data_IF_638727999280
#
_entry.id   IF_638727999280
#
_cell.length_a   1.000
_cell.length_b   1.000
_cell.length_c   1.000
_cell.angle_alpha   90.00
_cell.angle_beta   90.00
_cell.angle_gamma   90.00
#
_symmetry.space_group_name_H-M   'P 1'
#
loop_
_entity.id
_entity.type
_entity.pdbx_description
1 polymer ?
#
# COMPACT_ATOMS: atom_id res chain seq x y z
N UNK A 1 -5.87 3.91 -19.22
CA UNK A 1 -5.96 4.05 -17.87
C UNK A 1 -5.46 2.78 -17.04
N UNK A 2 -4.52 2.88 -16.48
CA UNK A 2 -4.14 1.49 -15.64
C UNK A 2 -4.56 1.80 -13.91
N UNK A 3 -5.31 0.59 -13.53
CA UNK A 3 -5.87 0.38 -12.52
C UNK A 3 -4.39 -0.45 -11.75
N UNK A 4 -4.13 -0.35 -10.48
CA UNK A 4 -3.09 -1.38 -9.93
C UNK A 4 -3.75 -1.82 -8.34
N UNK A 5 -3.88 -3.11 -8.32
CA UNK A 5 -4.15 -3.93 -7.62
C UNK A 5 -3.53 -3.52 -6.03
N UNK A 6 -2.00 -3.68 -6.53
CA UNK A 6 -1.31 -3.65 -5.23
C UNK A 6 -0.14 -2.93 -5.45
N UNK A 7 0.50 -2.57 -4.35
CA UNK A 7 2.17 -1.76 -4.47
C UNK A 7 3.17 -2.39 -3.95
N UNK A 8 4.39 -2.49 -3.96
CA UNK A 8 5.45 -3.01 -3.60
C UNK A 8 6.33 -2.00 -3.23
N UNK A 9 6.92 -1.88 -1.86
CA UNK A 9 7.71 -0.96 -1.30
C UNK A 9 8.96 -1.92 -0.32
N UNK A 10 10.17 -1.52 -0.71
CA UNK A 10 11.64 -2.10 0.03
C UNK A 10 11.85 -1.71 1.19
N UNK A 11 11.35 -0.31 1.28
CA UNK A 11 11.08 -0.35 3.29
C UNK A 11 10.06 0.58 3.78
N UNK A 12 9.81 0.49 4.50
CA UNK A 12 8.45 1.48 5.36
C UNK A 12 9.20 1.54 6.49
N UNK A 13 9.45 3.36 6.81
CA UNK A 13 9.95 4.21 8.33
C UNK A 13 9.15 3.90 8.68
N UNK A 14 8.46 3.02 10.38
CA UNK A 14 7.92 2.78 11.03
C UNK A 14 7.60 3.84 11.85
N UNK A 15 6.68 4.54 12.27
CA UNK A 15 6.50 5.89 13.37
C UNK A 15 5.60 5.21 14.51
N UNK A 16 5.09 3.75 14.02
CA UNK A 16 4.37 2.78 15.60
C UNK A 16 4.31 1.76 15.14
N UNK A 17 4.53 1.02 16.23
CA UNK A 17 4.64 -0.31 16.03
C UNK A 17 3.58 -1.38 15.25
N UNK A 18 4.38 -2.33 14.72
CA UNK A 18 3.56 -3.00 13.60
C UNK A 18 3.44 -4.49 13.93
N UNK A 19 2.44 -5.29 13.99
CA UNK A 19 2.70 -6.95 13.93
C UNK A 19 2.34 -7.08 12.52
N UNK A 20 3.20 -7.45 11.51
CA UNK A 20 3.66 -8.02 10.10
C UNK A 20 3.32 -9.98 10.76
N UNK A 21 3.01 -10.54 11.20
CA UNK A 21 3.76 -11.68 11.65
C UNK A 21 2.70 -12.39 10.72
N UNK A 22 1.43 -11.66 10.60
CA UNK A 22 0.35 -12.11 9.81
C UNK A 22 -0.02 -11.10 8.51
N UNK A 23 -0.45 -11.17 7.07
CA UNK A 23 -1.33 -9.57 6.64
C UNK A 23 -2.07 -9.10 7.79
N UNK A 24 -1.61 -7.52 7.28
CA UNK A 24 -2.51 -6.31 8.15
C UNK A 24 -3.23 -5.93 7.19
N UNK A 25 -4.85 -5.60 8.09
CA UNK A 25 -5.40 -4.90 6.94
C UNK A 25 -5.43 -3.14 7.97
N UNK A 26 -5.11 -2.43 6.63
CA UNK A 26 -4.88 -1.32 7.13
C UNK A 26 -5.68 -0.41 5.84
N UNK A 27 -5.48 1.27 6.56
CA UNK A 27 -5.49 1.94 5.15
C UNK A 27 -4.06 2.62 4.60
N UNK A 28 -4.32 2.94 3.60
CA UNK A 28 -2.88 3.63 2.42
C UNK A 28 -4.02 4.98 1.83
N UNK A 29 -2.52 5.58 1.80
CA UNK A 29 -2.66 7.42 1.02
C UNK A 29 -1.75 7.26 0.32
N UNK A 30 -1.49 7.27 -1.09
CA UNK A 30 -0.89 7.63 -2.42
C UNK A 30 -0.96 8.52 -2.90
N UNK A 31 -1.83 9.50 -2.39
CA UNK A 31 -1.92 10.98 -2.91
C UNK A 31 -2.21 11.82 -1.56
N UNK A 32 -1.98 12.84 -1.00
CA UNK A 32 -2.42 13.66 -0.21
C UNK A 32 -3.51 14.28 0.01
N UNK A 33 -4.38 14.30 -1.23
CA UNK A 33 -5.89 14.64 -1.54
C UNK A 33 -6.58 13.80 -1.75
N UNK A 34 -6.29 12.34 -1.66
CA UNK A 34 -7.03 11.30 -1.79
C UNK A 34 -7.76 10.78 -0.25
N UNK A 35 -8.57 10.48 -0.21
CA UNK A 35 -9.14 9.25 0.75
C UNK A 35 -8.45 8.38 0.99
N UNK A 36 -8.21 7.81 2.26
CA UNK A 36 -7.65 6.74 2.60
C UNK A 36 -7.85 4.94 2.06
N UNK A 37 -7.12 4.34 1.63
CA UNK A 37 -7.62 3.39 0.62
C UNK A 37 -7.33 2.12 1.63
N UNK A 38 -8.46 1.41 1.69
CA UNK A 38 -8.38 -0.05 2.41
C UNK A 38 -7.54 -0.66 1.55
N UNK A 39 -6.58 -1.64 1.86
CA UNK A 39 -5.46 -2.26 1.91
C UNK A 39 -4.91 -3.41 2.55
N UNK A 40 -4.33 -4.57 2.18
CA UNK A 40 -4.08 -5.77 3.32
C UNK A 40 -2.42 -5.50 3.49
N UNK A 41 -1.78 -5.28 4.02
CA UNK A 41 -0.10 -4.96 3.65
C UNK A 41 0.63 -6.23 4.40
N UNK A 42 1.20 -6.91 3.84
CA UNK A 42 2.22 -8.34 4.17
C UNK A 42 3.87 -8.00 3.74
N UNK A 43 4.00 -8.71 4.78
CA UNK A 43 5.77 -8.92 4.55
C UNK A 43 6.54 -10.06 3.64
N UNK A 44 6.80 -9.42 2.50
CA UNK A 44 7.93 -10.00 1.54
C UNK A 44 8.80 -10.05 2.12
N UNK A 45 9.69 -11.13 1.40
CA UNK A 45 11.63 -11.74 0.98
C UNK A 45 12.03 -9.84 0.82
N UNK A 46 11.30 -9.72 -0.07
CA UNK A 46 12.35 -7.85 -0.53
C UNK A 46 11.82 -6.95 -0.04
N UNK A 47 10.60 -6.83 0.93
CA UNK A 47 10.21 -5.78 1.48
C UNK A 47 8.21 -5.74 1.99
N UNK A 48 7.45 -5.01 1.73
CA UNK A 48 6.07 -4.75 1.96
C UNK A 48 5.39 -5.54 0.46
N UNK A 49 4.08 -6.03 0.58
CA UNK A 49 3.63 -5.36 -0.37
C UNK A 49 1.71 -5.46 0.27
N UNK A 50 1.38 -4.14 -0.63
CA UNK A 50 -0.10 -3.92 0.02
C UNK A 50 -1.23 -3.86 -1.20
N UNK A 51 -2.02 -4.96 -0.84
CA UNK A 51 -2.41 -5.24 -1.64
C UNK A 51 -4.73 -4.23 -1.43
N UNK A 52 -4.76 -3.81 -2.39
CA UNK A 52 -5.86 -2.80 -2.11
C UNK A 52 -7.39 -3.81 -2.42
N UNK A 53 -8.22 -3.34 -1.80
CA UNK A 53 -9.35 -3.77 -1.61
C UNK A 53 -10.18 -3.36 -3.31
N UNK A 54 -9.99 -2.37 -3.23
CA UNK A 54 -10.80 -1.67 -5.00
C UNK A 54 -9.11 -1.05 -5.51
N UNK A 55 -8.83 -1.76 -6.82
CA UNK A 55 -8.10 -1.08 -7.57
C UNK A 55 -7.66 0.28 -7.71
N UNK A 56 -6.52 0.84 -7.90
CA UNK A 56 -5.92 2.10 -7.45
C UNK A 56 -5.70 2.81 -8.73
N UNK A 57 -6.44 3.68 -9.32
CA UNK A 57 -5.57 4.63 -10.47
C UNK A 57 -4.02 5.61 -9.85
N UNK A 58 -3.32 5.54 -11.42
CA UNK A 58 -2.05 6.28 -10.86
C UNK A 58 -1.31 5.67 -9.80
N UNK A 59 -0.79 4.61 -9.05
CA UNK A 59 -0.20 4.36 -8.63
C UNK A 59 1.15 3.94 -9.13
N UNK A 60 1.73 4.66 -8.83
CA UNK A 60 3.40 4.64 -9.63
C UNK A 60 4.67 4.70 -8.74
N UNK A 61 5.25 4.41 -9.42
CA UNK A 61 7.17 4.41 -8.55
C UNK A 61 7.91 5.41 -8.60
N UNK A 62 8.08 5.81 -7.51
CA UNK A 62 8.70 7.07 -6.83
C UNK A 62 7.79 7.53 -5.58
N UNK A 63 6.68 7.42 -5.90
CA UNK A 63 5.52 8.17 -5.27
C UNK A 63 5.47 7.59 -3.73
N UNK A 64 4.86 8.79 -3.10
CA UNK A 64 5.32 8.25 -1.62
C UNK A 64 4.12 7.57 -1.02
N UNK A 65 3.93 6.20 -0.11
CA UNK A 65 3.01 5.80 0.43
C UNK A 65 2.55 6.46 2.11
N UNK A 66 1.78 6.09 2.50
CA UNK A 66 2.09 6.03 3.95
C UNK A 66 0.18 5.79 4.16
N UNK A 67 0.49 4.70 5.46
CA UNK A 67 -0.25 3.92 6.16
C UNK A 67 -0.85 3.99 7.16
N UNK A 68 -1.99 3.54 7.57
CA UNK A 68 -2.67 4.63 8.96
C UNK A 68 -3.54 3.11 9.25
N UNK A 69 -3.51 3.43 10.78
CA UNK A 69 -4.70 2.43 11.24
C UNK A 69 -5.97 3.49 11.96
N UNK A 70 -6.80 3.53 10.99
CA UNK A 70 -7.97 4.77 11.66
C UNK A 70 -6.82 5.69 11.36
N UNK A 71 -6.88 6.37 12.51
CA UNK A 71 -6.46 8.19 11.99
C UNK A 71 -5.15 8.04 12.67
N UNK A 72 -4.53 7.33 13.17
CA UNK A 72 -3.33 6.51 13.62
C UNK A 72 -2.43 6.29 12.11
N UNK A 73 -1.82 7.54 11.98
CA UNK A 73 -0.26 6.96 10.87
C UNK A 73 0.77 6.01 11.49
N UNK A 74 0.84 5.00 11.01
CA UNK A 74 1.68 3.75 11.28
C UNK A 74 3.24 4.15 11.13
N UNK A 75 3.06 4.70 9.31
CA UNK A 75 4.35 4.77 8.89
C UNK A 75 4.42 5.22 7.55
N UNK A 76 5.55 4.96 6.55
CA UNK A 76 5.58 4.90 5.12
C UNK A 76 6.73 4.89 4.10
N UNK A 77 6.84 5.37 2.87
CA UNK A 77 7.63 4.59 2.25
C UNK A 77 7.29 4.96 0.88
N UNK A 78 8.49 4.54 0.04
CA UNK A 78 8.20 5.17 -1.38
C UNK A 78 7.94 3.38 -2.39
N UNK A 79 7.02 3.95 -3.49
CA UNK A 79 6.61 3.00 -3.88
C UNK A 79 7.61 2.45 -4.59
N UNK A 80 7.95 1.29 -4.68
CA UNK A 80 8.65 0.82 -5.96
C UNK A 80 8.17 0.14 -7.20
N UNK A 81 7.42 -0.54 -6.98
CA UNK A 81 6.66 -1.21 -8.11
C UNK A 81 5.06 -1.28 -7.99
N UNK A 82 4.49 -0.87 -8.85
CA UNK A 82 2.71 -1.31 -9.13
C UNK A 82 2.25 -2.61 -10.08
N UNK A 83 1.45 -3.16 -9.14
CA UNK A 83 1.00 -4.56 -9.85
C UNK A 83 0.07 -4.44 -10.61
N UNK A 84 -0.43 -4.41 -11.80
CA UNK A 84 -1.76 -4.30 -12.72
C UNK A 84 -2.21 -4.77 -12.35
N UNK A 85 -4.12 -4.07 -12.17
CA UNK A 85 -5.35 -4.73 -12.42
C UNK A 85 -5.96 -5.07 -13.55
N UNK A 86 -6.27 -6.05 -13.96
CA UNK A 86 -6.85 -6.16 -15.33
C UNK A 86 -8.37 -7.05 -15.18
N UNK A 87 -9.26 -6.36 -15.71
CA UNK A 87 -10.61 -6.50 -15.66
C UNK A 87 -11.32 -7.90 -15.72
N UNK A 88 -11.81 -8.67 -14.89
CA UNK A 88 -12.06 -9.90 -14.85
C UNK A 88 -11.14 -11.29 -14.40
N UNK A 89 -9.66 -10.45 -13.67
CA UNK A 89 -8.86 -11.37 -12.98
C UNK A 89 -8.85 -10.65 -11.35
N UNK A 90 -8.51 -11.66 -10.22
CA UNK A 90 -8.42 -11.24 -9.06
C UNK A 90 -7.09 -10.89 -8.96
#
# INVERSE_FOLDING_TARGET
>A
WLFSRALLASEIYWVNPVDLSAPLKLTAKVRYRQSDQACTLEQTSDGYRAVFEVPQRAVTPGQSVVFYDGEVCLGGGVIEQAEPWFEGRA
#
